data_IF_885411434750
#
_entry.id   IF_885411434750
#
_cell.length_a   1.000
_cell.length_b   1.000
_cell.length_c   1.000
_cell.angle_alpha   90.00
_cell.angle_beta   90.00
_cell.angle_gamma   90.00
#
_symmetry.space_group_name_H-M   'P 1'
#
loop_
_entity.id
_entity.type
_entity.pdbx_description
1 polymer ?
#
# COMPACT_ATOMS: atom_id res chain seq x y z
N UNK A 1 -32.76 30.83 39.69
CA UNK A 1 -32.31 31.11 38.50
C UNK A 1 -31.32 30.71 37.68
N UNK A 2 -30.07 31.15 38.90
CA UNK A 2 -28.58 31.11 37.96
C UNK A 2 -28.18 29.67 38.06
N UNK A 3 -28.66 28.94 38.98
CA UNK A 3 -28.17 27.52 38.82
C UNK A 3 -29.05 26.39 37.91
N UNK A 4 -30.37 26.54 37.69
CA UNK A 4 -31.42 26.16 36.34
C UNK A 4 -30.55 26.56 35.09
N UNK A 5 -30.44 27.91 34.66
CA UNK A 5 -29.72 28.26 33.92
C UNK A 5 -28.37 26.97 33.24
N UNK A 6 -27.50 26.87 34.42
CA UNK A 6 -25.89 26.37 34.25
C UNK A 6 -26.33 24.78 33.87
N UNK A 7 -27.14 24.05 34.77
CA UNK A 7 -27.62 22.87 34.22
C UNK A 7 -28.60 22.66 32.91
N UNK A 8 -29.21 23.29 32.64
CA UNK A 8 -29.69 23.46 31.25
C UNK A 8 -28.49 23.46 30.03
N UNK A 9 -27.74 24.24 30.45
CA UNK A 9 -26.48 24.93 29.62
C UNK A 9 -25.83 23.48 29.59
N UNK A 10 -25.50 22.56 30.47
CA UNK A 10 -24.96 21.68 30.93
C UNK A 10 -25.45 20.68 30.08
N UNK A 11 -26.84 19.96 30.14
CA UNK A 11 -27.20 19.27 29.47
C UNK A 11 -27.19 19.28 27.99
N UNK A 12 -27.03 20.52 27.64
CA UNK A 12 -26.90 20.96 26.02
C UNK A 12 -25.60 20.94 25.71
N UNK A 13 -24.35 20.54 26.29
CA UNK A 13 -23.36 20.16 25.85
C UNK A 13 -23.19 18.77 25.84
N UNK A 14 -24.15 17.98 26.67
CA UNK A 14 -23.59 16.70 26.72
C UNK A 14 -24.53 15.99 25.49
N UNK A 15 -25.27 16.52 25.05
CA UNK A 15 -26.34 15.73 23.91
C UNK A 15 -25.34 16.34 22.51
N UNK A 16 -24.37 16.11 23.03
CA UNK A 16 -23.64 16.16 21.12
C UNK A 16 -23.92 14.80 20.31
N UNK A 17 -24.09 15.28 19.43
CA UNK A 17 -24.92 14.26 18.08
C UNK A 17 -23.61 13.28 17.85
N UNK A 18 -23.07 12.73 18.73
CA UNK A 18 -22.46 11.81 18.14
C UNK A 18 -22.44 10.47 17.59
N UNK A 19 -22.10 10.49 15.73
CA UNK A 19 -22.39 9.21 15.10
C UNK A 19 -22.19 7.72 15.57
N UNK A 20 -22.98 6.80 15.86
CA UNK A 20 -22.45 5.31 16.45
C UNK A 20 -21.20 4.59 15.52
N UNK A 21 -19.75 4.20 15.81
CA UNK A 21 -19.30 3.89 14.91
C UNK A 21 -20.05 2.41 14.62
N UNK A 22 -19.46 2.50 13.21
CA UNK A 22 -19.50 1.30 12.33
C UNK A 22 -18.03 0.24 12.54
N UNK A 23 -18.58 -0.86 13.59
CA UNK A 23 -17.54 -1.93 13.28
C UNK A 23 -17.09 -2.55 12.18
N UNK A 24 -15.65 -3.01 11.60
CA UNK A 24 -15.29 -3.55 10.92
C UNK A 24 -15.21 -5.23 10.84
N UNK A 25 -16.16 -6.00 10.42
CA UNK A 25 -16.20 -7.62 10.49
C UNK A 25 -15.22 -7.75 10.58
N UNK A 26 -14.75 -9.44 10.71
CA UNK A 26 -13.62 -9.78 11.81
C UNK A 26 -13.30 -10.48 9.87
N UNK A 27 -13.93 -10.81 9.26
CA UNK A 27 -13.65 -11.25 7.80
C UNK A 27 -13.54 -10.24 7.01
N UNK A 28 -13.79 -9.27 7.14
CA UNK A 28 -13.69 -8.10 5.88
C UNK A 28 -12.76 -7.06 6.57
N UNK A 29 -11.88 -7.69 7.41
CA UNK A 29 -10.89 -6.68 7.93
C UNK A 29 -9.87 -6.73 6.58
N UNK A 30 -9.25 -8.20 5.88
CA UNK A 30 -8.40 -8.37 4.62
C UNK A 30 -9.12 -7.45 3.64
N UNK A 31 -9.93 -6.91 3.33
CA UNK A 31 -10.56 -5.78 2.51
C UNK A 31 -9.85 -4.97 2.55
N UNK A 32 -9.16 -4.48 1.17
CA UNK A 32 -8.61 -3.03 1.13
C UNK A 32 -9.01 -2.74 -0.33
N UNK A 33 -8.69 -0.74 -0.32
CA UNK A 33 -9.09 -0.37 -1.57
C UNK A 33 -8.12 -0.75 -2.67
N UNK A 34 -8.01 -0.09 -3.85
CA UNK A 34 -7.89 -0.74 -4.68
C UNK A 34 -7.74 0.55 -5.87
N UNK A 35 -6.85 0.62 -6.62
CA UNK A 35 -6.68 1.63 -7.87
C UNK A 35 -6.77 0.83 -9.12
N UNK A 36 -7.14 2.11 -10.14
CA UNK A 36 -7.31 1.49 -11.30
C UNK A 36 -6.01 0.45 -11.88
N UNK A 37 -5.34 1.25 -11.94
CA UNK A 37 -4.09 0.83 -12.67
C UNK A 37 -4.12 -1.05 -11.92
N UNK A 38 -4.34 -0.87 -10.71
CA UNK A 38 -4.09 -2.35 -10.00
C UNK A 38 -5.15 -3.28 -10.39
N UNK A 39 -6.18 -2.87 -10.69
CA UNK A 39 -7.37 -3.54 -11.39
C UNK A 39 -6.93 -4.73 -12.37
N UNK A 40 -6.28 -3.69 -13.29
CA UNK A 40 -6.05 -4.23 -14.68
C UNK A 40 -5.07 -4.72 -14.65
N UNK A 41 -4.03 -4.75 -13.65
CA UNK A 41 -2.61 -5.67 -13.41
C UNK A 41 -2.95 -6.87 -12.71
N UNK A 42 -4.23 -6.75 -11.92
CA UNK A 42 -4.74 -7.98 -11.03
C UNK A 42 -5.65 -8.89 -11.17
N UNK A 43 -5.94 -8.55 -12.55
CA UNK A 43 -7.18 -9.45 -13.38
C UNK A 43 -8.36 -9.56 -12.77
N UNK A 44 -8.81 -8.40 -12.13
CA UNK A 44 -9.74 -8.67 -10.62
C UNK A 44 -11.04 -8.88 -11.84
N UNK A 45 -12.20 -9.39 -11.02
CA UNK A 45 -13.25 -9.39 -11.58
C UNK A 45 -13.94 -8.45 -10.29
N UNK A 46 -15.45 -7.63 -11.48
CA UNK A 46 -15.57 -6.99 -11.05
C UNK A 46 -16.64 -7.59 -10.78
N UNK A 47 -17.18 -7.43 -9.58
CA UNK A 47 -18.48 -7.81 -8.56
C UNK A 47 -19.63 -6.88 -8.33
N UNK A 48 -19.58 -5.98 -8.07
CA UNK A 48 -20.74 -5.02 -7.91
C UNK A 48 -20.72 -3.52 -7.99
N UNK A 49 -21.66 -2.84 -8.12
CA UNK A 49 -21.27 -1.25 -7.89
C UNK A 49 -22.37 -1.21 -6.21
N UNK A 50 -21.89 -0.66 -5.17
CA UNK A 50 -22.31 0.11 -4.34
C UNK A 50 -22.64 1.30 -3.98
N UNK A 51 -23.51 2.02 -3.18
CA UNK A 51 -23.82 3.27 -3.36
C UNK A 51 -24.34 3.35 -1.77
N UNK A 52 -23.37 4.31 -0.93
CA UNK A 52 -23.48 4.53 0.34
C UNK A 52 -23.96 6.22 0.18
N UNK A 53 -24.75 6.08 0.82
CA UNK A 53 -25.54 7.24 1.18
C UNK A 53 -25.45 7.95 2.53
N UNK A 54 -24.94 9.26 2.87
CA UNK A 54 -24.94 9.87 3.98
C UNK A 54 -24.51 9.35 5.66
N UNK A 55 -23.48 8.43 5.16
CA UNK A 55 -22.57 7.84 5.93
C UNK A 55 -21.52 8.88 7.09
N UNK A 56 -21.50 8.64 8.07
CA UNK A 56 -20.51 9.94 8.70
C UNK A 56 -19.10 9.64 8.09
N UNK A 57 -18.28 10.55 7.90
CA UNK A 57 -17.20 10.00 7.16
C UNK A 57 -16.04 9.33 7.81
N UNK A 58 -16.47 9.28 9.05
CA UNK A 58 -15.53 7.90 10.10
C UNK A 58 -16.09 6.48 10.01
N UNK A 59 -17.11 6.28 9.48
CA UNK A 59 -18.04 4.71 8.79
C UNK A 59 -17.80 4.66 7.16
N UNK A 60 -17.49 5.86 6.98
CA UNK A 60 -16.79 5.16 5.52
C UNK A 60 -16.32 4.51 4.70
N UNK A 61 -15.72 3.70 5.57
CA UNK A 61 -14.28 2.68 5.09
C UNK A 61 -14.84 1.70 5.68
N UNK A 62 -15.67 1.83 6.91
CA UNK A 62 -15.79 0.36 7.42
C UNK A 62 -17.28 0.03 6.75
N UNK A 63 -17.52 0.68 6.47
CA UNK A 63 -19.54 0.30 5.62
C UNK A 63 -18.74 -0.61 4.73
N UNK A 64 -17.94 0.42 3.67
CA UNK A 64 -16.89 -0.41 2.46
C UNK A 64 -16.82 -1.45 2.50
N UNK A 65 -15.84 -1.70 3.89
CA UNK A 65 -15.23 -2.94 3.98
C UNK A 65 -16.07 -4.20 4.21
N UNK A 66 -16.98 -3.82 4.93
CA UNK A 66 -18.25 -5.05 5.21
C UNK A 66 -18.73 -5.31 4.10
N UNK A 67 -19.44 -4.41 3.28
CA UNK A 67 -20.31 -4.51 1.93
C UNK A 67 -19.45 -5.28 0.97
N UNK A 68 -18.72 -4.36 0.91
CA UNK A 68 -17.29 -5.71 -0.36
C UNK A 68 -17.28 -7.00 0.17
N UNK A 69 -16.92 -7.64 1.33
CA UNK A 69 -17.07 -8.89 1.94
C UNK A 69 -18.29 -9.29 1.81
N UNK A 70 -19.43 -9.10 2.27
CA UNK A 70 -21.00 -9.40 1.89
C UNK A 70 -21.47 -9.39 0.43
N UNK A 71 -20.29 -9.28 -0.56
CA UNK A 71 -20.87 -9.06 -1.88
C UNK A 71 -19.76 -10.50 -2.46
N UNK A 72 -19.34 -10.76 -1.96
CA UNK A 72 -18.07 -11.64 -2.14
C UNK A 72 -16.59 -11.75 -2.74
N UNK A 73 -16.66 -9.53 -2.50
CA UNK A 73 -15.57 -9.08 -2.93
C UNK A 73 -14.11 -9.40 -1.61
N UNK A 74 -13.10 -8.76 -2.36
CA UNK A 74 -12.25 -8.70 -1.68
C UNK A 74 -10.45 -7.35 -1.52
N UNK A 75 -12.13 -6.90 -2.86
CA UNK A 75 -11.05 -5.27 -2.69
C UNK A 75 -12.21 -4.00 -2.99
N UNK A 76 -12.20 -2.85 -2.82
CA UNK A 76 -13.08 -1.83 -3.69
C UNK A 76 -12.36 -0.42 -4.27
N UNK A 77 -13.20 0.48 -4.79
CA UNK A 77 -12.35 1.45 -5.21
C UNK A 77 -14.22 2.04 -5.36
N UNK A 78 -13.27 3.73 -4.74
CA UNK A 78 -14.26 4.63 -4.69
C UNK A 78 -14.67 5.34 -6.16
N UNK A 79 -15.54 5.19 -7.09
CA UNK A 79 -15.32 5.65 -8.41
C UNK A 79 -16.17 7.60 -8.33
N UNK A 80 -16.61 7.48 -7.66
CA UNK A 80 -17.56 8.86 -6.69
C UNK A 80 -17.93 9.28 -5.70
N UNK A 81 -17.43 10.71 -5.23
CA UNK A 81 -18.14 11.24 -4.45
C UNK A 81 -18.45 11.80 -4.58
N UNK A 82 -20.31 11.38 -3.82
CA UNK A 82 -21.34 12.03 -4.54
C UNK A 82 -21.80 13.53 -2.93
N UNK A 83 -21.18 13.32 -1.83
CA UNK A 83 -21.56 14.42 -1.28
C UNK A 83 -20.06 13.95 -0.47
N UNK A 84 -19.94 15.52 0.51
CA UNK A 84 -18.64 15.60 1.25
C UNK A 84 -19.47 16.10 3.14
N UNK A 85 -19.10 15.79 3.88
CA UNK A 85 -19.65 17.00 5.46
C UNK A 85 -18.17 17.25 5.58
N UNK A 86 -17.91 18.31 6.37
CA UNK A 86 -16.52 18.70 6.78
C UNK A 86 -15.50 18.56 5.29
N UNK A 87 -15.81 18.58 4.15
CA UNK A 87 -14.55 18.10 3.36
C UNK A 87 -14.39 17.07 3.38
N UNK A 88 -14.95 15.87 3.78
CA UNK A 88 -14.60 14.54 4.18
C UNK A 88 -15.42 13.37 3.35
N UNK A 89 -15.25 12.29 2.67
CA UNK A 89 -16.17 11.84 1.77
C UNK A 89 -17.96 11.55 3.26
N UNK A 90 -18.82 11.65 2.71
CA UNK A 90 -20.42 11.42 3.15
C UNK A 90 -20.81 10.48 2.79
N UNK A 91 -21.01 10.52 1.66
CA UNK A 91 -21.85 9.64 0.16
C UNK A 91 -20.99 9.58 -0.82
N UNK A 92 -21.04 8.20 -1.17
CA UNK A 92 -19.95 7.57 -2.27
C UNK A 92 -20.47 6.39 -3.20
N UNK A 93 -19.73 6.26 -4.09
CA UNK A 93 -20.72 5.57 -5.49
C UNK A 93 -19.08 4.38 -5.02
N UNK A 94 -18.76 3.14 -5.25
CA UNK A 94 -17.57 2.52 -5.03
C UNK A 94 -17.98 0.87 -6.04
N UNK A 95 -16.90 0.90 -6.48
CA UNK A 95 -16.74 -0.30 -7.47
C UNK A 95 -16.65 -1.12 -6.51
N UNK A 96 -16.78 -2.78 -6.25
CA UNK A 96 -16.10 -3.72 -5.69
C UNK A 96 -15.71 -5.01 -6.68
N UNK A 97 -14.60 -5.34 -6.19
CA UNK A 97 -13.84 -6.24 -7.28
C UNK A 97 -12.97 -7.80 -6.45
N UNK A 98 -13.22 -8.76 -6.82
CA UNK A 98 -12.70 -9.77 -6.54
C UNK A 98 -11.49 -10.28 -7.13
N UNK A 99 -10.52 -10.40 -6.97
CA UNK A 99 -9.31 -10.50 -7.13
C UNK A 99 -8.88 -11.59 -6.95
N UNK A 100 -8.46 -12.45 -8.19
CA UNK A 100 -8.20 -14.24 -7.73
C UNK A 100 -6.95 -14.19 -7.27
N UNK A 101 -6.12 -13.10 -7.34
CA UNK A 101 -5.04 -13.06 -6.22
C UNK A 101 -5.10 -12.34 -5.13
N UNK A 102 -5.85 -13.18 -4.18
CA UNK A 102 -5.73 -13.47 -2.79
C UNK A 102 -4.02 -14.33 -3.15
N UNK A 103 -3.27 -13.50 -2.54
CA UNK A 103 -1.78 -14.60 -2.07
C UNK A 103 -2.03 -15.48 -1.52
N UNK A 104 -2.73 -16.81 -2.19
CA UNK A 104 -1.92 -17.64 -1.54
C UNK A 104 -0.74 -17.57 -1.92
N UNK A 105 0.29 -17.33 -0.71
CA UNK A 105 1.70 -17.90 -0.75
C UNK A 105 1.37 -19.58 -0.98
N UNK A 106 1.81 -19.54 -2.21
CA UNK A 106 2.15 -21.04 -2.68
C UNK A 106 3.76 -21.00 -1.47
N UNK A 107 3.94 -21.84 -0.70
CA UNK A 107 4.83 -21.93 -0.05
C UNK A 107 5.71 -22.27 -1.02
N UNK A 108 6.37 -21.81 -2.24
CA UNK A 108 7.47 -21.58 -2.90
C UNK A 108 7.83 -20.71 -3.59
N UNK A 109 9.03 -19.72 -3.13
CA UNK A 109 9.50 -18.77 -3.62
C UNK A 109 8.93 -17.33 -3.34
N UNK A 110 8.82 -16.86 -1.90
CA UNK A 110 8.34 -15.31 -1.45
C UNK A 110 9.57 -15.22 -0.73
N UNK A 111 10.52 -14.57 -1.88
CA UNK A 111 11.99 -14.05 -1.77
C UNK A 111 11.56 -13.18 -0.42
N UNK A 112 11.27 -12.90 1.10
CA UNK A 112 11.03 -11.88 1.53
C UNK A 112 12.19 -11.16 1.96
N UNK A 113 12.34 -10.26 2.30
CA UNK A 113 13.52 -9.34 2.67
C UNK A 113 14.17 -10.07 3.85
N UNK A 114 15.79 -10.51 3.86
CA UNK A 114 16.44 -11.07 4.52
C UNK A 114 16.85 -9.57 5.57
N UNK A 115 17.10 -10.21 6.81
CA UNK A 115 17.04 -9.27 7.55
C UNK A 115 18.01 -8.24 7.65
N UNK A 116 18.11 -6.94 7.60
CA UNK A 116 19.38 -5.83 7.00
C UNK A 116 18.86 -5.56 5.62
N UNK A 117 18.57 -6.24 4.48
CA UNK A 117 18.27 -6.20 3.44
C UNK A 117 16.75 -4.84 3.22
N UNK A 118 16.21 -4.60 4.11
CA UNK A 118 15.37 -3.79 4.24
C UNK A 118 15.62 -2.63 3.99
N UNK A 119 17.20 -2.01 4.26
CA UNK A 119 18.26 -0.63 4.35
C UNK A 119 18.54 -0.94 2.97
N UNK A 120 18.16 -1.39 2.05
CA UNK A 120 18.94 -1.65 0.91
C UNK A 120 18.22 -0.53 -0.09
N UNK A 121 18.40 0.31 -0.73
CA UNK A 121 17.94 1.47 -1.52
C UNK A 121 18.76 1.27 -3.35
N UNK A 122 18.10 2.04 -4.36
CA UNK A 122 18.22 2.27 -5.43
C UNK A 122 19.60 3.45 -4.74
N UNK A 123 20.73 3.54 -5.43
CA UNK A 123 21.71 4.53 -5.26
C UNK A 123 20.82 6.36 -5.83
N UNK A 124 20.94 6.99 -5.25
CA UNK A 124 20.29 8.14 -5.67
C UNK A 124 21.09 9.34 -6.35
N UNK A 125 20.71 9.85 -7.20
CA UNK A 125 22.02 10.44 -7.94
C UNK A 125 22.34 11.96 -7.35
N UNK A 126 22.31 12.10 -6.10
CA UNK A 126 23.61 12.75 -5.44
C UNK A 126 24.49 11.91 -4.18
N UNK A 127 23.83 10.66 -3.86
CA UNK A 127 24.93 9.89 -3.40
C UNK A 127 26.10 10.13 -4.63
N UNK A 128 26.15 9.49 -5.91
CA UNK A 128 26.95 9.20 -7.04
C UNK A 128 27.68 10.44 -7.27
N UNK A 129 27.46 11.80 -7.07
CA UNK A 129 27.66 13.01 -7.57
C UNK A 129 28.62 13.41 -6.23
N UNK A 130 28.76 13.03 -5.10
CA UNK A 130 29.03 13.15 -3.72
C UNK A 130 30.28 12.46 -3.59
N UNK A 131 30.80 11.41 -4.30
CA UNK A 131 31.86 10.42 -4.65
C UNK A 131 31.63 9.54 -2.81
N UNK A 132 30.05 9.55 -2.56
CA UNK A 132 29.83 9.07 -0.79
C UNK A 132 29.93 7.56 -1.25
N UNK A 133 29.57 7.02 -2.18
CA UNK A 133 29.65 5.32 -2.69
C UNK A 133 30.81 4.62 -3.51
N UNK A 134 31.47 3.76 -3.17
CA UNK A 134 32.03 2.62 -3.93
C UNK A 134 31.72 1.38 -4.79
N UNK A 135 31.62 1.25 -5.57
CA UNK A 135 30.88 0.20 -6.42
C UNK A 135 32.17 -1.31 -5.60
N UNK A 136 31.36 -1.98 -5.50
CA UNK A 136 32.02 -3.37 -5.18
C UNK A 136 31.66 -4.42 -6.26
N UNK A 137 30.62 -4.39 -6.90
CA UNK A 137 30.86 -5.64 -8.05
C UNK A 137 29.07 -5.08 -8.81
N UNK A 138 28.77 -5.82 -9.90
CA UNK A 138 28.23 -6.05 -11.08
C UNK A 138 27.78 -7.33 -10.69
N UNK A 139 26.13 -7.67 -10.98
CA UNK A 139 25.58 -8.77 -11.13
C UNK A 139 24.61 -8.70 -12.04
N UNK A 140 24.52 -10.19 -12.31
CA UNK A 140 23.43 -10.03 -13.40
C UNK A 140 22.35 -11.15 -12.91
N UNK A 141 21.02 -10.59 -12.51
CA UNK A 141 19.86 -11.33 -12.86
C UNK A 141 19.39 -11.93 -13.88
N UNK A 142 19.17 -13.31 -13.46
CA UNK A 142 18.05 -13.80 -14.29
C UNK A 142 16.96 -14.45 -13.86
N UNK A 143 15.83 -14.24 -14.69
CA UNK A 143 14.49 -14.85 -14.75
C UNK A 143 13.61 -14.15 -13.31
N UNK A 144 14.16 -12.81 -13.29
CA UNK A 144 12.93 -12.55 -12.13
C UNK A 144 12.08 -11.98 -12.52
N UNK A 145 10.39 -12.47 -11.35
CA UNK A 145 9.25 -11.61 -11.75
C UNK A 145 9.58 -10.14 -11.05
N UNK A 146 9.11 -9.01 -11.74
CA UNK A 146 8.89 -7.92 -11.37
C UNK A 146 8.89 -7.72 -9.85
N UNK A 147 7.35 -8.24 -9.24
CA UNK A 147 6.83 -8.43 -8.23
C UNK A 147 8.34 -8.49 -7.13
N UNK A 148 8.89 -9.49 -6.95
CA UNK A 148 10.44 -10.10 -6.52
C UNK A 148 11.56 -9.15 -6.75
N UNK A 149 11.34 -8.31 -8.08
CA UNK A 149 12.76 -7.89 -8.41
C UNK A 149 13.25 -6.90 -7.65
N UNK A 150 12.63 -6.15 -7.14
CA UNK A 150 13.27 -5.12 -5.84
C UNK A 150 13.92 -5.87 -4.48
N UNK A 151 13.37 -6.55 -3.83
CA UNK A 151 13.43 -7.79 -2.68
C UNK A 151 14.49 -8.43 -3.02
N UNK A 152 14.84 -9.48 -4.14
CA UNK A 152 16.18 -9.65 -4.70
C UNK A 152 17.14 -9.37 -5.23
N UNK A 153 17.21 -8.02 -5.59
CA UNK A 153 17.98 -6.96 -5.41
C UNK A 153 18.77 -6.33 -4.27
N UNK A 154 17.47 -6.31 -3.15
CA UNK A 154 17.66 -5.74 -2.48
C UNK A 154 18.66 -6.71 -1.56
N UNK A 155 17.98 -8.03 -1.40
CA UNK A 155 18.53 -9.40 -0.72
C UNK A 155 19.72 -9.56 -1.11
N UNK A 156 20.14 -9.44 -2.65
CA UNK A 156 21.51 -9.69 -3.01
C UNK A 156 22.59 -8.70 -2.91
N UNK A 157 21.85 -7.33 -2.78
CA UNK A 157 22.46 -6.43 -3.05
C UNK A 157 23.68 -6.60 -1.10
N UNK A 158 22.38 -6.93 -0.62
CA UNK A 158 22.79 -6.71 0.69
C UNK A 158 23.88 -8.26 0.93
N UNK A 159 23.21 -9.59 0.47
CA UNK A 159 24.64 -10.61 0.60
C UNK A 159 25.73 -10.29 0.17
N UNK A 160 26.15 -9.24 -1.04
CA UNK A 160 27.12 -8.60 -1.20
C UNK A 160 28.07 -8.05 -0.75
N UNK A 161 27.10 -7.60 -0.08
CA UNK A 161 27.47 -6.66 0.99
C UNK A 161 27.65 -4.80 1.20
N UNK A 162 26.55 -4.72 -0.12
CA UNK A 162 26.14 -3.42 -0.72
C UNK A 162 25.47 -3.10 0.47
N UNK A 163 24.82 -1.60 0.20
CA UNK A 163 23.43 -1.10 0.66
C UNK A 163 23.02 -0.27 0.17
N UNK A 164 23.57 0.12 -1.65
CA UNK A 164 22.72 0.81 -2.61
C UNK A 164 22.69 -0.32 -3.97
N UNK A 165 21.63 0.01 -4.93
CA UNK A 165 22.27 -0.53 -6.09
C UNK A 165 21.78 0.34 -7.72
N UNK A 166 22.32 0.12 -8.85
CA UNK A 166 21.80 1.06 -9.72
C UNK A 166 21.92 -0.42 -10.70
N UNK A 167 20.68 -0.39 -11.15
CA UNK A 167 20.36 -1.13 -12.83
C UNK A 167 20.71 -0.65 -14.08
N UNK A 168 21.81 -1.06 -14.28
CA UNK A 168 22.47 -0.77 -15.78
C UNK A 168 21.98 -1.07 -17.12
N UNK A 169 21.63 -1.95 -16.88
CA UNK A 169 20.99 -2.71 -18.21
C UNK A 169 19.86 -3.96 -17.91
N UNK A 170 18.76 -3.62 -18.74
CA UNK A 170 17.95 -5.01 -18.96
C UNK A 170 17.93 -5.47 -20.17
N UNK A 171 18.44 -7.00 -20.13
CA UNK A 171 18.81 -8.31 -20.51
C UNK A 171 17.35 -8.18 -21.72
N UNK A 172 16.49 -8.91 -20.78
CA UNK A 172 15.40 -9.94 -22.18
C UNK A 172 14.03 -8.92 -20.65
N UNK A 173 12.77 -8.43 -21.99
CA UNK A 173 11.63 -8.56 -21.10
C UNK A 173 10.91 -8.78 -21.90
N UNK A 174 10.00 -10.16 -21.19
CA UNK A 174 8.27 -10.28 -21.63
C UNK A 174 7.30 -9.65 -21.53
N UNK A 175 6.56 -9.44 -22.22
CA UNK A 175 5.28 -8.76 -22.36
C UNK A 175 5.62 -6.77 -21.90
N UNK A 176 6.91 -6.41 -22.29
CA UNK A 176 7.43 -5.04 -21.76
C UNK A 176 8.00 -5.03 -20.17
N UNK A 177 7.93 -6.17 -19.56
CA UNK A 177 8.26 -5.96 -18.34
C UNK A 177 9.82 -6.58 -18.25
N UNK A 178 10.57 -6.11 -17.88
CA UNK A 178 12.16 -6.48 -17.72
C UNK A 178 12.15 -7.71 -16.87
N UNK A 179 12.59 -8.95 -17.38
CA UNK A 179 12.97 -10.32 -16.95
C UNK A 179 14.13 -10.76 -15.77
N UNK A 180 14.92 -10.39 -17.07
CA UNK A 180 16.67 -10.15 -16.64
C UNK A 180 17.12 -8.86 -16.97
N UNK A 181 18.31 -8.78 -16.03
CA UNK A 181 18.60 -7.12 -15.46
C UNK A 181 20.18 -7.37 -15.19
N UNK A 182 21.07 -6.39 -15.42
CA UNK A 182 22.51 -6.42 -14.49
C UNK A 182 21.95 -5.03 -13.59
N UNK A 183 23.09 -4.94 -12.46
CA UNK A 183 22.35 -3.50 -11.39
C UNK A 183 23.96 -3.93 -10.69
N UNK A 184 24.52 -2.99 -10.97
CA UNK A 184 26.36 -2.71 -10.37
C UNK A 184 25.47 -2.40 -8.78
N UNK A 185 25.76 -3.14 -8.10
CA UNK A 185 26.32 -2.92 -6.38
C UNK A 185 27.24 -2.25 -5.68
N UNK A 186 26.74 -1.25 -4.88
CA UNK A 186 27.72 -0.45 -4.37
C UNK A 186 27.28 -0.17 -2.51
N UNK A 187 28.74 -0.01 -1.89
CA UNK A 187 28.92 0.91 -0.90
C UNK A 187 28.66 1.90 -0.06
N UNK A 188 27.57 2.17 -0.06
CA UNK A 188 28.21 4.42 0.79
C UNK A 188 28.32 4.28 1.84
N UNK A 189 29.22 5.07 2.14
CA UNK A 189 29.06 5.42 3.65
C UNK A 189 28.00 6.36 4.53
N UNK A 190 27.32 5.87 5.54
CA UNK A 190 26.18 5.77 6.00
C UNK A 190 26.76 7.11 6.96
N UNK A 191 26.31 8.33 6.82
CA UNK A 191 26.67 9.38 7.86
C UNK A 191 25.48 9.59 8.31
N UNK A 192 25.36 8.29 9.22
CA UNK A 192 24.45 8.76 10.25
C UNK A 192 25.42 8.51 12.10
N UNK A 193 25.56 9.27 12.81
CA UNK A 193 25.96 9.11 13.81
C UNK A 193 24.67 9.54 14.45
N UNK A 194 23.70 8.31 15.17
CA UNK A 194 22.95 8.41 16.05
C UNK A 194 23.26 9.46 17.14
N UNK A 195 22.78 10.55 17.16
CA UNK A 195 22.61 10.76 18.69
C UNK A 195 21.63 10.55 19.64
#
# INVERSE_FOLDING_TARGET
>A
MKKTVLLLALATVLSGCVTRKIPVMAEARNVTPITDVAVSNLKCDFVKVFTLEDSHPNNVIASLKNETYLAGGNRYKIAEVLATRRGRPSSVVAEMYSCNNMSKTSLESQISLIPGAQNVMPIAFSEVENNSCKILTTHVFNEVSLKDLETELANKTYMLGGNRFHITKIIESESGEPNSVVADIYRCKHRTVNF
#
